data_IF_202897576258
#
_entry.id   IF_202897576258
#
_cell.length_a   1.000
_cell.length_b   1.000
_cell.length_c   1.000
_cell.angle_alpha   90.00
_cell.angle_beta   90.00
_cell.angle_gamma   90.00
#
_symmetry.space_group_name_H-M   'P 1'
#
loop_
_entity.id
_entity.type
_entity.pdbx_description
1 polymer ?
#
# COMPACT_ATOMS: atom_id res chain seq x y z
N UNK A 1 -81.45 23.65 49.36
CA UNK A 1 -80.78 22.76 48.18
C UNK A 1 -79.36 23.09 47.46
N UNK A 2 -78.42 23.07 47.36
CA UNK A 2 -77.28 23.86 47.55
C UNK A 2 -76.57 23.09 46.05
N UNK A 3 -76.03 23.66 44.76
CA UNK A 3 -75.79 23.10 43.68
C UNK A 3 -74.28 23.02 44.27
N UNK A 4 -73.34 22.16 43.92
CA UNK A 4 -72.07 22.32 44.43
C UNK A 4 -71.36 22.75 42.67
N UNK A 5 -69.86 23.32 43.01
CA UNK A 5 -69.24 24.23 41.95
C UNK A 5 -69.10 23.48 40.75
N UNK A 6 -68.51 23.52 39.59
CA UNK A 6 -68.02 22.73 38.58
C UNK A 6 -66.51 22.65 38.64
N UNK A 7 -66.29 21.08 38.67
CA UNK A 7 -64.93 21.33 38.58
C UNK A 7 -64.47 21.15 37.33
N UNK A 8 -63.67 22.21 36.53
CA UNK A 8 -63.05 22.25 35.16
C UNK A 8 -61.66 20.91 35.41
N UNK A 9 -62.19 19.54 34.64
CA UNK A 9 -61.12 18.59 34.71
C UNK A 9 -60.24 19.48 32.60
N UNK A 10 -59.27 19.89 33.40
CA UNK A 10 -58.43 20.45 32.22
C UNK A 10 -58.05 19.18 31.94
N UNK A 11 -58.08 18.42 30.58
CA UNK A 11 -57.25 17.55 29.76
C UNK A 11 -55.82 18.18 29.34
N UNK A 12 -54.79 18.08 30.84
CA UNK A 12 -53.98 17.98 30.10
C UNK A 12 -53.31 16.93 29.18
N UNK A 13 -53.70 16.97 27.90
CA UNK A 13 -52.35 16.09 26.56
C UNK A 13 -51.05 16.28 26.81
N UNK A 14 -50.60 15.70 27.91
CA UNK A 14 -48.80 15.40 27.44
C UNK A 14 -48.74 15.10 26.69
N UNK A 15 -48.45 15.81 25.88
CA UNK A 15 -47.93 15.53 24.02
C UNK A 15 -46.59 15.00 24.81
N UNK A 16 -46.58 13.33 24.99
CA UNK A 16 -45.42 12.25 24.98
C UNK A 16 -44.66 12.59 23.64
N UNK A 17 -43.69 13.62 23.21
CA UNK A 17 -43.01 13.59 22.29
C UNK A 17 -41.94 12.92 22.47
N UNK A 18 -42.25 11.62 22.26
CA UNK A 18 -41.28 9.89 21.73
C UNK A 18 -40.31 10.18 21.19
N UNK A 19 -39.03 11.10 21.02
CA UNK A 19 -38.60 10.89 20.20
C UNK A 19 -37.81 9.39 19.67
N UNK A 20 -38.45 9.13 18.46
CA UNK A 20 -38.25 7.76 17.44
C UNK A 20 -36.87 7.84 17.42
N UNK A 21 -36.17 7.14 18.65
CA UNK A 21 -34.70 6.69 18.01
C UNK A 21 -34.67 5.35 17.07
N UNK A 22 -33.95 5.67 15.61
CA UNK A 22 -33.93 5.65 14.44
C UNK A 22 -32.47 4.87 14.81
N UNK A 23 -33.07 3.36 15.27
CA UNK A 23 -31.65 2.46 15.06
C UNK A 23 -31.62 2.00 13.59
N UNK A 24 -30.41 3.42 12.77
CA UNK A 24 -30.04 3.21 11.59
C UNK A 24 -30.14 1.53 11.47
N UNK A 25 -30.72 0.88 10.29
CA UNK A 25 -30.47 -0.12 9.72
C UNK A 25 -28.79 -0.23 9.70
N UNK A 26 -27.94 -1.30 10.27
CA UNK A 26 -26.04 -0.93 10.37
C UNK A 26 -26.35 -1.60 8.82
N UNK A 27 -25.20 -0.66 7.99
CA UNK A 27 -25.04 -0.49 6.73
C UNK A 27 -24.60 -1.59 6.06
N UNK A 28 -25.48 -2.45 5.32
CA UNK A 28 -25.43 -4.10 4.75
C UNK A 28 -23.92 -3.92 4.23
N UNK A 29 -22.97 -4.97 5.04
CA UNK A 29 -21.77 -5.23 4.44
C UNK A 29 -21.79 -5.38 2.87
N UNK A 30 -20.54 -4.31 2.34
CA UNK A 30 -20.24 -3.90 0.62
C UNK A 30 -19.92 -5.30 0.53
N UNK A 31 -20.50 -6.17 0.40
CA UNK A 31 -19.86 -7.78 -0.50
C UNK A 31 -19.87 -7.32 -2.32
N UNK A 32 -18.99 -7.26 -2.92
CA UNK A 32 -18.86 -6.67 -4.01
C UNK A 32 -18.94 -8.78 -4.68
N UNK A 33 -19.91 -8.20 -5.67
CA UNK A 33 -19.79 -9.54 -6.86
C UNK A 33 -18.74 -10.17 -7.23
N UNK A 34 -18.94 -11.20 -7.30
CA UNK A 34 -17.21 -12.26 -7.73
C UNK A 34 -16.78 -11.14 -9.19
N UNK A 35 -15.38 -11.10 -9.78
CA UNK A 35 -15.54 -10.13 -10.47
C UNK A 35 -14.96 -11.25 -11.26
N UNK A 36 -15.24 -10.98 -12.94
CA UNK A 36 -15.50 -11.80 -13.97
C UNK A 36 -14.24 -12.63 -14.38
N UNK A 37 -14.32 -13.68 -14.52
CA UNK A 37 -13.30 -14.96 -15.09
C UNK A 37 -12.30 -13.90 -15.68
N UNK A 38 -11.18 -13.41 -15.33
CA UNK A 38 -9.78 -13.34 -15.81
C UNK A 38 -8.94 -14.73 -16.93
N UNK A 39 -9.36 -14.32 -17.97
CA UNK A 39 -8.97 -14.96 -19.38
C UNK A 39 -6.72 -14.73 -19.45
N UNK A 40 -6.21 -15.81 -19.46
CA UNK A 40 -5.15 -15.53 -19.09
C UNK A 40 -4.10 -16.83 -20.25
N UNK A 41 -3.81 -16.05 -21.55
CA UNK A 41 -2.92 -16.56 -22.55
C UNK A 41 -1.38 -17.11 -21.69
N UNK A 42 -1.19 -18.52 -22.10
CA UNK A 42 -0.22 -19.20 -21.03
C UNK A 42 0.83 -19.15 -22.22
N UNK A 43 0.82 -18.78 -23.57
CA UNK A 43 1.54 -19.48 -24.75
C UNK A 43 1.86 -17.74 -25.29
N UNK A 44 2.14 -16.38 -24.38
CA UNK A 44 1.96 -15.60 -24.96
C UNK A 44 3.57 -14.99 -25.36
N UNK A 45 3.95 -14.37 -26.25
CA UNK A 45 5.60 -14.57 -26.67
C UNK A 45 6.36 -14.07 -25.50
N UNK A 46 6.19 -13.21 -24.55
CA UNK A 46 6.84 -12.95 -23.22
C UNK A 46 7.15 -14.00 -21.96
N UNK A 47 6.20 -15.26 -22.20
CA UNK A 47 5.92 -16.63 -21.65
C UNK A 47 7.03 -17.40 -22.30
N UNK A 48 6.32 -17.67 -23.59
CA UNK A 48 7.40 -18.27 -24.47
C UNK A 48 8.85 -18.12 -24.44
N UNK A 49 9.25 -17.05 -24.68
CA UNK A 49 10.75 -16.76 -24.87
C UNK A 49 11.49 -16.26 -23.33
N UNK A 50 10.56 -16.12 -22.80
CA UNK A 50 11.04 -15.77 -21.35
C UNK A 50 12.38 -16.89 -20.88
N UNK A 51 13.80 -16.68 -20.40
CA UNK A 51 15.11 -16.82 -19.88
C UNK A 51 15.66 -17.41 -21.03
N UNK A 52 15.37 -17.80 -22.15
CA UNK A 52 15.72 -17.93 -23.30
C UNK A 52 17.56 -17.68 -23.61
N UNK A 53 18.16 -16.47 -23.02
CA UNK A 53 19.43 -15.87 -23.11
C UNK A 53 20.01 -15.82 -21.72
N UNK A 54 19.44 -16.87 -20.61
CA UNK A 54 19.94 -16.51 -19.05
C UNK A 54 21.28 -17.47 -18.83
N UNK A 55 21.85 -18.44 -19.87
CA UNK A 55 22.89 -18.89 -20.02
C UNK A 55 23.77 -18.23 -21.03
N UNK A 56 23.99 -17.23 -21.47
CA UNK A 56 24.73 -16.27 -22.85
C UNK A 56 26.01 -16.52 -22.16
N UNK A 57 26.27 -16.18 -21.14
CA UNK A 57 27.75 -16.66 -20.43
C UNK A 57 28.66 -17.29 -20.81
N UNK A 58 27.85 -19.09 -19.95
CA UNK A 58 28.73 -20.17 -20.52
C UNK A 58 28.47 -20.24 -21.90
N UNK A 59 27.53 -20.28 -22.81
CA UNK A 59 27.50 -20.96 -23.99
C UNK A 59 27.82 -20.30 -25.26
N UNK A 60 28.50 -18.68 -24.37
CA UNK A 60 28.88 -17.88 -25.43
C UNK A 60 29.65 -17.04 -25.32
N UNK A 61 31.05 -18.03 -25.08
CA UNK A 61 32.31 -17.79 -24.69
C UNK A 61 32.70 -16.47 -23.71
N UNK A 62 31.79 -16.36 -22.71
CA UNK A 62 31.60 -15.40 -21.91
C UNK A 62 31.71 -13.97 -22.41
N UNK A 63 31.73 -13.96 -23.59
CA UNK A 63 31.67 -12.49 -24.44
C UNK A 63 30.30 -11.50 -23.52
N UNK A 64 29.79 -11.92 -22.77
CA UNK A 64 28.59 -10.82 -22.31
C UNK A 64 27.87 -11.91 -20.54
N UNK A 65 28.09 -11.15 -20.04
CA UNK A 65 27.75 -11.70 -18.54
C UNK A 65 26.13 -11.11 -18.46
N UNK A 66 25.31 -12.24 -18.01
CA UNK A 66 23.72 -12.39 -18.07
C UNK A 66 23.10 -10.73 -17.48
N UNK A 67 23.81 -10.19 -16.24
CA UNK A 67 23.65 -9.01 -15.41
C UNK A 67 23.37 -7.95 -16.55
N UNK A 68 24.18 -7.91 -17.70
CA UNK A 68 23.97 -6.80 -18.81
C UNK A 68 22.80 -6.72 -19.38
N UNK A 69 21.60 -7.95 -19.62
CA UNK A 69 20.63 -8.28 -19.87
C UNK A 69 19.73 -7.69 -19.15
N UNK A 70 19.70 -7.35 -17.87
CA UNK A 70 18.82 -7.00 -16.84
C UNK A 70 18.06 -5.85 -17.14
N UNK A 71 17.03 -5.11 -17.72
CA UNK A 71 16.07 -4.09 -17.35
C UNK A 71 16.21 -3.58 -16.38
N UNK A 72 16.14 -2.61 -15.64
CA UNK A 72 16.48 -1.81 -14.39
C UNK A 72 16.95 -0.76 -14.65
N UNK A 73 16.78 -0.04 -12.85
CA UNK A 73 17.37 1.19 -12.85
C UNK A 73 18.95 0.63 -12.86
N UNK A 74 19.84 1.45 -12.74
CA UNK A 74 21.24 1.32 -13.48
C UNK A 74 21.83 1.43 -11.87
N UNK A 75 21.88 2.08 -11.26
CA UNK A 75 22.07 1.25 -9.76
C UNK A 75 21.63 0.08 -8.82
N UNK A 76 20.66 -0.75 -9.75
CA UNK A 76 20.59 -2.12 -9.05
C UNK A 76 20.81 -3.26 -10.09
N UNK A 77 21.19 -2.70 -11.52
CA UNK A 77 21.61 -4.08 -12.25
C UNK A 77 22.96 -4.54 -11.58
N UNK A 78 22.55 -6.47 -11.46
CA UNK A 78 23.53 -7.26 -11.01
C UNK A 78 24.23 -7.19 -9.77
N UNK A 79 23.02 -6.62 -9.02
CA UNK A 79 23.52 -6.30 -7.96
C UNK A 79 21.94 -6.39 -6.52
N UNK A 80 22.33 -7.33 -5.27
CA UNK A 80 21.53 -6.88 -4.45
C UNK A 80 22.38 -6.51 -3.13
N UNK A 81 21.06 -5.96 -2.21
CA UNK A 81 21.44 -5.55 -0.84
C UNK A 81 19.90 -5.11 0.00
N UNK A 82 20.01 -4.82 0.96
CA UNK A 82 18.97 -4.41 1.82
C UNK A 82 18.94 -3.27 1.43
N UNK A 83 17.08 -2.67 2.21
CA UNK A 83 17.36 -1.18 1.60
C UNK A 83 17.91 -0.13 2.33
N UNK A 84 18.71 -0.38 3.13
CA UNK A 84 19.78 1.12 3.70
C UNK A 84 21.03 1.04 2.74
N UNK A 85 21.40 -0.02 2.12
CA UNK A 85 22.29 -0.38 1.67
C UNK A 85 21.66 0.03 -0.14
N UNK A 86 20.92 -0.26 -0.81
CA UNK A 86 19.83 0.61 -1.63
C UNK A 86 20.03 1.75 -1.97
N UNK A 87 19.28 2.83 -0.91
CA UNK A 87 19.49 4.19 -0.66
C UNK A 87 20.66 4.39 -0.74
N UNK A 88 21.76 3.60 -0.01
CA UNK A 88 23.06 4.89 -0.17
C UNK A 88 23.32 4.47 -1.47
N UNK A 89 23.64 3.35 -2.33
CA UNK A 89 23.97 3.46 -3.67
C UNK A 89 22.79 4.24 -4.66
N UNK A 90 21.81 4.12 -4.37
CA UNK A 90 21.41 5.15 -5.12
C UNK A 90 21.81 6.58 -5.01
N UNK A 91 21.81 7.08 -3.74
CA UNK A 91 22.03 8.13 -3.49
C UNK A 91 23.79 8.69 -4.69
N UNK A 92 24.27 8.04 -4.15
CA UNK A 92 25.52 7.62 -4.63
C UNK A 92 25.90 8.03 -5.80
N UNK A 93 24.82 7.11 -6.31
CA UNK A 93 25.06 6.99 -8.27
C UNK A 93 24.49 7.57 -8.95
N UNK A 94 23.22 8.62 -8.54
CA UNK A 94 21.88 9.16 -8.56
C UNK A 94 21.07 9.83 -8.31
N UNK A 95 22.34 10.34 -6.71
CA UNK A 95 21.55 11.33 -6.05
C UNK A 95 22.04 12.82 -6.51
N UNK A 96 22.95 13.30 -7.44
CA UNK A 96 23.15 14.49 -8.25
C UNK A 96 21.92 14.97 -9.21
N UNK A 97 21.12 14.21 -9.78
CA UNK A 97 20.39 14.63 -10.61
C UNK A 97 18.70 14.44 -10.43
N UNK A 98 18.98 13.45 -9.11
CA UNK A 98 17.53 13.81 -8.42
C UNK A 98 16.74 14.93 -7.92
N UNK A 99 15.50 14.84 -7.86
CA UNK A 99 14.66 16.18 -7.88
C UNK A 99 14.95 16.31 -6.19
N UNK A 100 15.30 17.63 -5.87
CA UNK A 100 15.44 18.35 -4.96
C UNK A 100 14.55 17.68 -3.33
N UNK A 101 13.15 17.36 -3.80
CA UNK A 101 12.00 16.45 -2.70
C UNK A 101 12.47 15.34 -2.59
N UNK A 102 13.02 14.66 -3.60
CA UNK A 102 13.01 13.16 -3.70
C UNK A 102 14.63 12.86 -3.06
N UNK A 103 15.58 13.66 -3.31
CA UNK A 103 16.67 13.84 -2.55
C UNK A 103 16.69 13.88 -0.67
N UNK A 104 15.96 14.72 -0.33
CA UNK A 104 15.38 15.22 0.58
C UNK A 104 14.44 13.26 1.77
N UNK A 105 13.97 13.34 0.94
CA UNK A 105 13.37 12.14 1.03
C UNK A 105 14.04 11.04 1.15
N UNK A 106 14.91 10.61 0.45
CA UNK A 106 15.77 9.33 0.50
C UNK A 106 16.84 9.67 1.55
N UNK A 107 17.60 11.08 1.91
CA UNK A 107 18.23 11.30 3.70
C UNK A 107 17.37 10.99 4.17
N UNK A 108 16.42 11.67 4.49
CA UNK A 108 15.20 10.91 5.93
C UNK A 108 15.46 9.68 5.82
N UNK A 109 15.40 8.92 4.45
CA UNK A 109 14.97 7.07 5.15
C UNK A 109 16.50 6.88 5.11
N UNK A 110 17.45 6.97 4.44
CA UNK A 110 18.68 6.48 4.91
C UNK A 110 19.06 6.90 6.38
N UNK A 111 18.75 7.96 7.31
CA UNK A 111 18.79 8.59 8.45
C UNK A 111 18.01 7.31 9.49
N UNK A 112 16.55 6.85 9.15
CA UNK A 112 15.70 6.82 9.63
C UNK A 112 16.27 5.21 9.87
N UNK A 113 16.81 4.39 8.84
CA UNK A 113 17.11 3.18 8.67
C UNK A 113 18.18 2.90 9.57
N UNK A 114 19.61 3.92 9.28
CA UNK A 114 20.76 3.87 10.27
C UNK A 114 20.33 3.52 11.26
N UNK A 115 19.85 4.73 11.62
CA UNK A 115 18.97 4.14 13.11
C UNK A 115 18.23 3.02 13.73
N UNK A 116 17.77 2.54 12.97
CA UNK A 116 16.91 1.14 12.71
C UNK A 116 17.72 0.05 13.38
N UNK A 117 18.44 -0.23 11.67
CA UNK A 117 19.41 -0.80 11.95
C UNK A 117 20.55 -1.28 12.86
N UNK A 118 20.94 -0.16 13.52
CA UNK A 118 22.20 0.03 14.50
C UNK A 118 21.68 -0.04 15.84
N UNK A 119 20.65 0.92 16.71
CA UNK A 119 20.17 0.81 17.61
C UNK A 119 18.82 -0.25 18.06
N UNK A 120 18.06 -0.57 17.33
CA UNK A 120 16.73 -0.85 18.11
C UNK A 120 16.88 -2.78 17.57
N UNK A 121 17.65 -3.43 16.94
CA UNK A 121 18.24 -4.63 16.72
C UNK A 121 17.75 -5.11 17.98
N UNK A 122 17.07 -6.73 17.97
CA UNK A 122 17.01 -7.04 18.86
C UNK A 122 18.44 -8.34 19.26
N UNK A 123 18.84 -8.93 17.77
CA UNK A 123 19.99 -9.79 17.89
C UNK A 123 20.96 -8.80 17.65
N UNK A 124 22.30 -8.85 18.54
CA UNK A 124 23.61 -8.23 18.46
C UNK A 124 24.71 -9.01 18.48
#
# INVERSE_FOLDING_TARGET
MTAPPRLWTGSLLVSTARRLFSTGVPNSFLVKEPPPPKVVDRWNEKRALFGVYDNIGILGDFKAHPKSLIAGPIWLRGWKGNELQRCIRRKKMVGDRMFVDDYHNLNKRIKFLYKRYNRYRLHR
#
